data_IF_117370163921
#
_entry.id   IF_117370163921
#
_cell.length_a   1.000
_cell.length_b   1.000
_cell.length_c   1.000
_cell.angle_alpha   90.00
_cell.angle_beta   90.00
_cell.angle_gamma   90.00
#
_symmetry.space_group_name_H-M   'P 1'
#
loop_
_entity.id
_entity.type
_entity.pdbx_description
1 polymer ?
#
# COMPACT_ATOMS: atom_id res chain seq x y z
N UNK A 1 -5.14 36.56 -2.86
CA UNK A 1 -6.10 36.40 -1.68
C UNK A 1 -6.08 37.01 -0.39
N UNK A 2 -6.83 37.06 0.54
CA UNK A 2 -6.55 37.69 1.66
C UNK A 2 -5.49 36.32 2.51
N UNK A 3 -4.56 37.21 3.25
CA UNK A 3 -3.41 37.19 4.54
C UNK A 3 -3.77 36.00 5.26
N UNK A 4 -5.23 35.38 5.96
CA UNK A 4 -5.45 34.71 6.09
C UNK A 4 -5.97 33.06 5.69
N UNK A 5 -6.59 33.20 4.35
CA UNK A 5 -6.49 32.13 2.84
C UNK A 5 -5.23 31.68 2.90
N UNK A 6 -4.07 32.08 2.58
CA UNK A 6 -2.43 32.10 2.54
C UNK A 6 -2.36 31.54 3.83
N UNK A 7 -2.51 31.73 5.23
CA UNK A 7 -2.00 31.08 6.01
C UNK A 7 -2.90 29.95 6.77
N UNK A 8 -4.16 29.82 5.96
CA UNK A 8 -4.91 28.49 6.31
C UNK A 8 -4.94 27.52 5.23
N UNK A 9 -4.02 27.89 3.77
CA UNK A 9 -3.56 27.25 3.17
C UNK A 9 -2.26 26.34 3.43
N UNK A 10 -0.87 27.03 3.85
CA UNK A 10 0.19 26.41 4.62
C UNK A 10 0.12 25.60 5.37
N UNK A 11 -0.73 26.08 6.85
CA UNK A 11 -1.02 25.03 7.71
C UNK A 11 -1.86 24.02 7.33
N UNK A 12 -3.03 23.58 7.03
CA UNK A 12 -3.87 22.81 6.18
C UNK A 12 -3.03 21.26 5.59
N UNK A 13 -1.56 22.32 3.93
CA UNK A 13 -0.60 21.46 3.89
C UNK A 13 0.29 21.11 4.42
N UNK A 14 0.84 21.88 5.74
CA UNK A 14 1.76 21.10 6.69
C UNK A 14 1.08 20.09 7.14
N UNK A 15 -0.10 20.09 7.77
CA UNK A 15 -1.04 19.32 8.48
C UNK A 15 -1.05 17.88 8.08
N UNK A 16 -1.37 18.17 6.41
CA UNK A 16 -1.66 17.03 5.80
C UNK A 16 -0.66 16.18 5.36
N UNK A 17 0.08 16.76 5.16
CA UNK A 17 1.60 16.30 4.89
C UNK A 17 2.52 15.46 6.55
N UNK A 18 2.02 15.75 7.40
CA UNK A 18 2.48 15.21 8.46
C UNK A 18 1.66 13.98 8.69
N UNK A 19 0.53 14.12 8.56
CA UNK A 19 -0.92 13.18 8.91
C UNK A 19 -0.24 12.19 7.53
N UNK A 20 0.15 12.21 6.22
CA UNK A 20 0.30 11.29 5.52
C UNK A 20 1.50 11.08 5.46
N UNK A 21 2.75 11.42 6.20
CA UNK A 21 3.91 10.59 6.95
C UNK A 21 3.28 9.92 8.29
N UNK A 22 2.63 10.00 8.96
CA UNK A 22 2.06 8.95 9.87
C UNK A 22 1.43 7.71 9.12
N UNK A 23 0.35 7.73 8.46
CA UNK A 23 0.15 7.10 7.53
C UNK A 23 0.77 5.88 6.58
N UNK A 24 2.24 6.92 6.53
CA UNK A 24 2.78 5.74 5.86
C UNK A 24 3.71 4.96 6.54
N UNK A 25 4.01 5.57 8.04
CA UNK A 25 4.73 5.09 9.16
C UNK A 25 3.87 3.86 9.53
N UNK A 26 2.26 4.02 9.89
CA UNK A 26 1.06 2.93 10.31
C UNK A 26 1.56 1.77 9.05
N UNK A 27 1.45 2.09 7.86
CA UNK A 27 1.54 0.96 6.99
C UNK A 27 3.26 0.04 7.19
N UNK A 28 4.18 0.73 7.32
CA UNK A 28 5.40 0.19 8.05
C UNK A 28 5.28 -0.84 9.36
N UNK A 29 4.77 -0.91 9.69
CA UNK A 29 4.39 -1.15 11.06
C UNK A 29 3.40 -2.18 11.04
N UNK A 30 2.30 -2.25 10.17
CA UNK A 30 1.65 -3.48 9.31
C UNK A 30 2.39 -4.88 8.58
N UNK A 31 3.32 -3.85 8.19
CA UNK A 31 4.59 -4.78 7.76
C UNK A 31 5.63 -5.55 8.50
N UNK A 32 5.93 -4.84 9.50
CA UNK A 32 6.50 -5.37 10.39
C UNK A 32 6.07 -6.51 11.13
N UNK A 33 4.90 -5.89 11.84
CA UNK A 33 4.30 -6.87 12.81
C UNK A 33 3.16 -8.51 11.68
N UNK A 34 3.32 -8.16 10.05
CA UNK A 34 3.11 -9.53 9.21
C UNK A 34 4.27 -10.46 9.54
N UNK A 35 5.76 -9.77 9.25
CA UNK A 35 6.94 -9.99 9.06
C UNK A 35 7.00 -10.85 10.89
N UNK A 36 6.56 -10.27 11.74
CA UNK A 36 6.71 -10.85 13.02
C UNK A 36 5.65 -12.31 13.60
N UNK A 37 4.68 -11.96 12.87
CA UNK A 37 3.78 -12.87 13.05
C UNK A 37 4.14 -14.13 12.48
N UNK A 38 4.75 -14.09 10.91
CA UNK A 38 5.47 -15.43 10.81
C UNK A 38 6.52 -15.86 11.27
N UNK A 39 7.30 -15.46 12.52
CA UNK A 39 8.30 -15.94 12.22
C UNK A 39 7.65 -16.38 14.38
N UNK A 40 6.58 -15.66 14.82
CA UNK A 40 5.74 -16.24 15.99
C UNK A 40 4.84 -18.21 15.72
N UNK A 41 4.37 -17.77 14.34
CA UNK A 41 4.03 -18.99 13.71
C UNK A 41 4.75 -19.93 13.34
N UNK A 42 6.06 -19.82 13.02
CA UNK A 42 7.30 -20.99 12.51
C UNK A 42 7.70 -21.39 14.26
N UNK A 43 7.61 -20.46 15.54
CA UNK A 43 7.80 -20.78 16.66
C UNK A 43 6.79 -21.57 17.31
N UNK A 44 5.63 -21.73 16.95
CA UNK A 44 4.54 -22.82 17.27
C UNK A 44 3.75 -21.41 18.35
N UNK A 45 4.10 -20.19 18.24
CA UNK A 45 3.12 -19.14 19.03
C UNK A 45 1.81 -18.82 19.19
N UNK A 46 1.10 -19.29 18.88
CA UNK A 46 -0.46 -18.84 18.24
C UNK A 46 -1.33 -17.51 19.27
N UNK A 47 -0.79 -18.26 20.32
CA UNK A 47 -1.32 -16.96 20.96
C UNK A 47 -0.55 -15.65 20.82
N UNK A 48 0.60 -15.40 20.58
CA UNK A 48 1.10 -13.94 20.04
C UNK A 48 0.48 -13.74 18.48
N UNK A 49 0.55 -14.66 17.83
CA UNK A 49 0.32 -14.61 16.24
C UNK A 49 -1.42 -13.89 16.33
N UNK A 50 -2.05 -14.88 17.60
CA UNK A 50 -3.72 -14.15 17.46
C UNK A 50 -3.69 -12.53 18.11
N UNK A 51 -2.42 -12.18 18.73
CA UNK A 51 -2.50 -10.63 19.57
C UNK A 51 -1.98 -10.10 18.75
N UNK A 52 -1.04 -10.12 17.48
CA UNK A 52 -0.54 -9.11 16.60
C UNK A 52 -1.63 -9.23 15.73
N UNK A 53 -2.79 -10.46 15.15
CA UNK A 53 -4.00 -10.30 14.22
C UNK A 53 -5.43 -8.85 15.26
N UNK A 54 -5.17 -9.04 16.31
CA UNK A 54 -5.68 -8.05 16.83
C UNK A 54 -5.63 -6.92 16.52
N UNK A 55 -4.08 -6.23 16.95
CA UNK A 55 -3.03 -5.20 16.51
C UNK A 55 -3.43 -5.02 15.37
N UNK A 56 -3.60 -5.53 14.46
CA UNK A 56 -3.26 -5.54 13.15
C UNK A 56 -4.84 -4.84 12.68
N UNK A 57 -5.86 -5.61 13.22
CA UNK A 57 -6.95 -5.02 12.88
C UNK A 57 -7.56 -3.87 13.54
N UNK A 58 -6.90 -3.33 14.62
CA UNK A 58 -7.28 -1.81 15.17
C UNK A 58 -5.90 -0.95 14.71
N UNK A 59 -5.26 -1.20 14.08
CA UNK A 59 -4.19 -0.18 13.35
C UNK A 59 -4.43 0.13 11.53
N UNK A 60 -4.63 -1.05 11.68
CA UNK A 60 -6.14 -0.78 9.79
C UNK A 60 -7.15 0.30 10.10
N UNK A 61 -7.84 -0.56 10.87
CA UNK A 61 -9.32 0.67 10.82
C UNK A 61 -8.72 2.43 11.22
N UNK A 62 -7.57 2.10 12.50
CA UNK A 62 -6.89 3.33 12.70
C UNK A 62 -6.41 4.12 11.27
N UNK A 63 -5.95 3.61 10.31
CA UNK A 63 -5.11 3.79 9.33
C UNK A 63 -6.11 4.23 8.45
N UNK A 64 -7.35 4.16 7.75
CA UNK A 64 -7.86 4.62 6.88
C UNK A 64 -8.47 5.71 7.43
N UNK A 65 -9.16 6.21 8.73
CA UNK A 65 -9.36 7.63 9.27
C UNK A 65 -8.31 8.41 9.11
N UNK A 66 -7.33 8.07 9.47
CA UNK A 66 -5.95 8.61 9.44
C UNK A 66 -5.97 9.40 8.45
N UNK A 67 -6.26 8.36 7.08
CA UNK A 67 -5.76 8.90 5.50
C UNK A 67 -6.87 9.70 5.06
N UNK A 68 -8.35 9.45 5.27
CA UNK A 68 -9.08 10.07 4.74
C UNK A 68 -9.28 11.35 5.57
N UNK A 69 -8.79 11.84 6.99
CA UNK A 69 -8.45 13.24 7.70
C UNK A 69 -7.21 14.11 7.14
N UNK A 70 -6.33 12.84 6.57
CA UNK A 70 -5.08 13.91 5.82
C UNK A 70 -5.53 14.51 5.07
N UNK A 71 -6.66 13.59 3.95
CA UNK A 71 -6.89 14.37 2.43
C UNK A 71 -8.13 15.83 2.58
N UNK A 72 -8.73 15.33 3.65
CA UNK A 72 -9.84 16.44 4.10
C UNK A 72 -9.29 17.74 4.49
N UNK A 73 -8.00 17.52 5.31
CA UNK A 73 -7.61 19.13 5.79
C UNK A 73 -6.74 19.69 4.79
N UNK A 74 -6.49 19.03 3.53
CA UNK A 74 -6.22 19.49 2.53
C UNK A 74 -6.99 20.40 1.68
N UNK A 75 -8.34 19.84 1.79
CA UNK A 75 -9.49 20.47 0.88
C UNK A 75 -10.13 21.64 1.69
N UNK A 76 -9.52 21.57 2.80
CA UNK A 76 -10.47 22.72 3.96
C UNK A 76 -9.92 23.95 3.30
N UNK A 77 -8.55 24.40 2.51
CA UNK A 77 -8.36 25.85 2.26
C UNK A 77 -9.57 26.47 1.34
N UNK A 78 -10.02 25.26 0.03
CA UNK A 78 -10.77 25.39 -0.90
C UNK A 78 -12.30 25.80 -0.68
N UNK A 79 -12.61 24.85 0.26
CA UNK A 79 -14.07 25.38 1.02
C UNK A 79 -14.15 26.40 1.71
N UNK A 80 -13.59 26.98 2.67
CA UNK A 80 -13.63 28.07 3.21
C UNK A 80 -14.14 29.30 2.71
N UNK A 81 -14.90 29.98 2.98
CA UNK A 81 -15.09 31.19 2.31
C UNK A 81 -15.38 32.44 3.82
N UNK A 82 -14.33 33.79 3.89
CA UNK A 82 -14.19 34.13 4.53
C UNK A 82 -15.62 35.10 4.64
N UNK A 83 -15.46 35.06 6.39
CA UNK A 83 -17.06 35.98 6.43
C UNK A 83 -16.55 36.41 8.01
N UNK A 84 -18.08 37.75 8.26
CA UNK A 84 -17.60 38.40 9.66
C UNK A 84 -18.16 37.18 10.60
N UNK A 85 -18.32 36.01 10.52
CA UNK A 85 -18.68 35.52 11.52
C UNK A 85 -17.71 34.29 12.09
N UNK A 86 -17.27 33.91 13.08
CA UNK A 86 -16.51 32.33 13.67
C UNK A 86 -16.78 31.25 12.50
N UNK A 87 -15.90 31.13 12.16
CA UNK A 87 -15.96 29.27 11.49
C UNK A 87 -15.63 28.20 12.24
N UNK A 88 -16.46 27.26 12.21
CA UNK A 88 -16.41 26.17 12.74
C UNK A 88 -15.88 25.23 11.80
N UNK A 89 -14.49 25.27 12.19
CA UNK A 89 -13.50 24.75 11.23
C UNK A 89 -13.85 22.81 11.46
N UNK A 90 -14.16 22.53 12.64
CA UNK A 90 -14.36 21.47 13.05
C UNK A 90 -15.25 20.98 12.19
N UNK A 91 -16.82 21.39 12.19
CA UNK A 91 -17.54 21.20 11.17
C UNK A 91 -17.16 20.90 9.38
N UNK A 92 -16.69 22.04 9.70
CA UNK A 92 -15.72 22.14 7.94
C UNK A 92 -14.50 20.83 7.54
N UNK A 93 -14.03 20.22 8.85
CA UNK A 93 -13.52 18.98 8.53
C UNK A 93 -14.02 18.15 7.97
N UNK A 94 -15.04 17.87 9.32
CA UNK A 94 -15.86 17.02 8.99
C UNK A 94 -16.77 16.81 7.84
N UNK A 95 -17.30 17.70 7.36
CA UNK A 95 -17.65 17.74 5.74
C UNK A 95 -17.03 17.32 4.62
N UNK A 96 -16.22 17.49 4.83
CA UNK A 96 -15.03 17.29 4.00
C UNK A 96 -14.47 15.94 3.97
N UNK A 97 -14.33 15.44 5.56
CA UNK A 97 -13.90 14.29 5.31
C UNK A 97 -15.53 13.21 4.44
N UNK A 98 -16.67 13.69 5.21
CA UNK A 98 -17.89 12.42 4.72
C UNK A 98 -17.71 12.69 2.86
N UNK A 99 -17.70 13.76 2.42
CA UNK A 99 -16.79 14.35 0.66
C UNK A 99 -15.97 13.55 0.53
N UNK A 100 -15.00 12.97 1.33
CA UNK A 100 -13.32 12.08 0.93
C UNK A 100 -13.94 10.67 0.92
N UNK A 101 -14.74 10.35 1.76
CA UNK A 101 -15.36 8.96 2.35
C UNK A 101 -15.84 8.40 1.18
N UNK A 102 -16.90 9.64 0.36
CA UNK A 102 -18.01 9.00 -0.17
C UNK A 102 -17.46 9.22 -1.54
N UNK A 103 -16.13 10.14 -1.96
CA UNK A 103 -15.72 9.38 -3.02
C UNK A 103 -14.75 8.25 -3.43
N UNK A 104 -14.14 7.94 -2.19
CA UNK A 104 -12.98 6.95 -2.07
C UNK A 104 -13.95 5.53 -1.88
N UNK A 105 -14.21 4.87 -3.23
CA UNK A 105 -14.65 3.31 -2.95
C UNK A 105 -13.73 2.57 -2.44
N UNK A 106 -12.61 2.74 -0.83
CA UNK A 106 -12.27 2.07 -0.68
C UNK A 106 -12.30 0.53 -0.10
N UNK A 107 -13.66 0.56 -0.32
CA UNK A 107 -14.01 -1.09 -0.17
C UNK A 107 -13.43 -2.37 -0.09
N UNK A 108 -12.55 -2.92 0.33
CA UNK A 108 -11.93 -4.18 0.13
C UNK A 108 -10.39 -2.95 0.61
N UNK A 109 -9.82 -2.32 0.91
CA UNK A 109 -8.60 -1.95 0.99
C UNK A 109 -8.06 -2.94 2.50
N UNK A 110 -8.82 -2.15 3.92
CA UNK A 110 -8.53 -2.56 5.37
C UNK A 110 -9.15 -4.67 4.98
N UNK A 111 -9.50 -5.12 4.38
CA UNK A 111 -9.92 -6.34 4.24
C UNK A 111 -8.89 -7.02 3.30
N UNK A 112 -8.33 -6.08 2.63
CA UNK A 112 -7.35 -6.62 1.76
C UNK A 112 -6.14 -6.85 2.68
N UNK A 113 -5.50 -5.75 3.26
CA UNK A 113 -4.71 -5.82 4.24
C UNK A 113 -4.76 -6.86 5.71
N UNK A 114 -5.62 -6.86 6.26
CA UNK A 114 -6.03 -8.11 6.88
C UNK A 114 -6.17 -9.16 6.67
N UNK A 115 -6.52 -9.89 4.97
CA UNK A 115 -6.23 -11.11 4.48
C UNK A 115 -4.84 -11.42 3.49
N UNK A 116 -4.13 -10.03 3.56
CA UNK A 116 -2.40 -10.24 3.19
C UNK A 116 -1.76 -10.54 4.57
N UNK A 117 -2.31 -10.25 5.55
CA UNK A 117 -1.77 -10.98 7.00
C UNK A 117 -2.06 -12.23 7.29
N UNK A 118 -3.33 -12.71 6.80
CA UNK A 118 -3.25 -13.81 7.77
C UNK A 118 -3.32 -14.86 6.43
N UNK A 119 -2.84 -14.32 5.34
CA UNK A 119 -2.39 -15.67 4.02
C UNK A 119 -0.36 -15.50 4.43
N UNK A 120 0.29 -14.64 4.78
CA UNK A 120 1.14 -14.77 5.35
C UNK A 120 1.66 -15.58 6.36
N UNK A 121 0.65 -15.65 7.28
CA UNK A 121 0.58 -16.43 8.53
C UNK A 121 0.32 -18.31 8.22
N UNK A 122 -0.78 -18.18 7.34
CA UNK A 122 -1.13 -19.21 6.51
C UNK A 122 -0.19 -20.19 5.70
N UNK A 123 0.74 -19.78 5.19
CA UNK A 123 1.45 -20.15 3.99
C UNK A 123 2.78 -20.97 5.08
N UNK A 124 2.96 -20.45 5.87
CA UNK A 124 4.02 -20.94 7.03
C UNK A 124 4.03 -22.44 6.83
N UNK A 125 2.64 -23.05 7.16
CA UNK A 125 2.39 -23.82 7.26
C UNK A 125 1.89 -24.85 5.99
N UNK A 126 1.31 -24.20 5.09
CA UNK A 126 0.37 -24.71 4.03
C UNK A 126 0.74 -23.97 2.61
N UNK A 127 1.88 -23.42 2.35
CA UNK A 127 2.70 -23.40 1.16
C UNK A 127 2.19 -23.67 -0.20
N UNK A 128 1.59 -22.97 -0.70
CA UNK A 128 0.52 -23.25 -2.33
C UNK A 128 -0.82 -23.82 -1.84
N UNK A 129 -1.16 -23.70 -0.71
CA UNK A 129 -2.98 -23.91 -0.57
C UNK A 129 -3.39 -22.77 -0.20
N UNK A 130 -4.76 -23.22 -0.76
CA UNK A 130 -5.44 -21.86 -0.45
C UNK A 130 -5.88 -21.49 1.24
N UNK A 131 -6.38 -20.81 1.62
CA UNK A 131 -6.83 -20.12 2.93
C UNK A 131 -8.41 -20.92 3.03
N UNK A 132 -8.71 -21.67 3.95
CA UNK A 132 -10.13 -22.08 4.31
C UNK A 132 -10.84 -20.96 4.38
N UNK A 133 -12.09 -20.61 4.06
CA UNK A 133 -12.98 -19.84 3.64
C UNK A 133 -12.81 -18.85 2.40
N UNK A 134 -11.89 -18.68 2.08
CA UNK A 134 -11.56 -17.70 0.65
C UNK A 134 -12.47 -18.44 -0.85
N UNK A 135 -13.20 -19.43 -0.70
CA UNK A 135 -14.33 -19.77 -1.25
C UNK A 135 -15.02 -19.53 -2.32
N UNK A 136 -15.52 -18.62 -1.26
CA UNK A 136 -16.23 -17.03 -2.48
C UNK A 136 -15.90 -16.46 -3.76
N UNK A 137 -14.27 -16.36 -3.64
CA UNK A 137 -14.04 -15.49 -4.68
C UNK A 137 -12.90 -16.52 -5.31
N UNK A 138 -13.90 -17.01 -6.25
CA UNK A 138 -13.10 -17.92 -7.18
C UNK A 138 -12.58 -17.03 -8.46
N UNK A 139 -11.53 -17.53 -8.44
CA UNK A 139 -11.03 -17.15 -9.98
C UNK A 139 -10.06 -15.35 -10.01
N UNK A 140 -8.98 -15.40 -9.35
CA UNK A 140 -7.68 -14.69 -10.06
C UNK A 140 -6.61 -16.11 -9.99
N UNK A 141 -6.08 -16.56 -10.71
CA UNK A 141 -4.74 -16.53 -10.60
C UNK A 141 -3.76 -16.10 -11.14
N UNK A 142 -2.66 -16.08 -9.95
CA UNK A 142 -1.54 -15.56 -10.52
C UNK A 142 -2.00 -13.61 -9.96
N UNK A 143 -0.86 -14.30 -8.26
CA UNK A 143 0.35 -13.15 -7.99
C UNK A 143 -0.25 -11.68 -7.43
N UNK A 144 -1.77 -11.49 -6.43
CA UNK A 144 -1.97 -10.17 -6.16
C UNK A 144 -1.53 -9.82 -4.93
N UNK A 145 -0.72 -9.84 -4.91
CA UNK A 145 -0.14 -8.78 -3.16
C UNK A 145 -0.11 -7.69 -3.69
N UNK A 146 -0.81 -7.04 -4.49
CA UNK A 146 -0.51 -5.62 -5.01
C UNK A 146 -1.97 -5.42 -5.59
N UNK A 147 -2.54 -4.06 -5.01
CA UNK A 147 -3.93 -3.38 -5.74
C UNK A 147 -3.67 -2.71 -6.87
N UNK A 148 -2.46 -2.86 -7.73
CA UNK A 148 -2.00 -2.11 -8.71
C UNK A 148 -2.35 -3.18 -9.97
N UNK A 149 -3.40 -2.86 -10.61
CA UNK A 149 -3.54 -3.88 -11.74
C UNK A 149 -2.71 -3.51 -13.20
N UNK A 150 -1.74 -2.61 -13.23
CA UNK A 150 -1.13 -2.50 -14.80
C UNK A 150 0.29 -2.12 -14.00
N UNK A 151 1.57 -2.45 -14.70
CA UNK A 151 2.92 -2.21 -14.70
C UNK A 151 3.60 -0.73 -14.82
N UNK A 152 2.93 -0.59 -15.90
CA UNK A 152 3.10 0.39 -17.19
C UNK A 152 2.13 1.46 -17.38
N UNK A 153 2.16 2.74 -17.38
CA UNK A 153 1.25 3.78 -17.55
C UNK A 153 0.86 3.69 -19.63
N UNK A 154 -0.28 2.98 -19.72
CA UNK A 154 -0.65 2.85 -20.89
C UNK A 154 -0.30 3.90 -22.30
N UNK A 155 -0.63 4.74 -21.52
CA UNK A 155 -0.40 6.28 -22.61
C UNK A 155 0.93 6.78 -23.20
N UNK A 156 1.76 6.21 -21.56
CA UNK A 156 3.48 7.06 -21.87
C UNK A 156 4.35 5.65 -21.77
N UNK A 157 3.84 4.21 -21.56
CA UNK A 157 4.55 3.67 -21.24
C UNK A 157 5.92 3.42 -20.07
N UNK A 158 5.85 4.55 -19.53
CA UNK A 158 6.60 4.92 -18.05
C UNK A 158 6.19 3.20 -17.12
N UNK A 159 7.04 3.31 -16.28
CA UNK A 159 6.65 2.19 -15.22
C UNK A 159 5.81 3.65 -14.29
N UNK A 160 4.62 2.20 -13.58
CA UNK A 160 3.84 2.50 -12.24
C UNK A 160 4.36 3.88 -11.19
N UNK A 161 5.17 3.03 -10.79
CA UNK A 161 6.46 3.13 -9.66
C UNK A 161 7.30 4.54 -10.34
N UNK A 162 7.81 4.98 -11.33
CA UNK A 162 8.16 6.17 -12.13
C UNK A 162 7.40 7.25 -12.29
N UNK A 163 5.91 7.16 -11.74
CA UNK A 163 4.93 8.49 -12.36
C UNK A 163 5.22 9.08 -10.83
N UNK A 164 5.53 10.70 -11.46
CA UNK A 164 5.48 11.81 -10.69
C UNK A 164 3.84 12.15 -10.09
N UNK A 165 2.96 12.09 -10.55
CA UNK A 165 1.65 12.36 -10.92
C UNK A 165 0.57 11.33 -11.36
N UNK A 166 0.85 10.23 -10.64
CA UNK A 166 0.02 8.98 -10.91
C UNK A 166 -1.83 9.30 -10.42
N UNK A 167 -2.77 8.41 -11.54
CA UNK A 167 -4.32 8.82 -11.30
C UNK A 167 -4.73 7.70 -11.80
N UNK A 168 -5.99 6.77 -10.70
CA UNK A 168 -6.12 5.99 -11.14
C UNK A 168 -7.55 6.15 -11.65
N UNK A 169 -8.02 5.40 -12.93
CA UNK A 169 -9.58 4.87 -13.03
C UNK A 169 -10.61 4.50 -12.01
N UNK A 170 -11.41 5.36 -11.31
CA UNK A 170 -12.30 4.52 -10.29
C UNK A 170 -13.51 3.33 -11.38
N UNK A 171 -13.64 3.09 -12.40
CA UNK A 171 -14.43 2.29 -13.06
C UNK A 171 -13.48 0.80 -13.32
N UNK A 172 -12.22 1.36 -13.87
CA UNK A 172 -11.50 0.47 -14.18
C UNK A 172 -9.83 -0.12 -13.06
N UNK A 173 -9.62 0.57 -12.05
CA UNK A 173 -8.71 0.60 -11.52
C UNK A 173 -7.24 0.94 -12.25
N UNK A 174 -7.33 0.89 -13.60
CA UNK A 174 -5.92 1.24 -13.96
C UNK A 174 -5.28 2.68 -13.73
N UNK A 175 -3.87 2.50 -13.66
CA UNK A 175 -3.18 4.10 -13.41
C UNK A 175 -2.56 4.32 -14.46
N UNK A 176 -2.43 5.72 -14.07
CA UNK A 176 -2.32 6.28 -15.37
C UNK A 176 -1.13 7.83 -15.18
N UNK A 177 -0.48 8.34 -15.99
CA UNK A 177 0.40 9.55 -16.06
C UNK A 177 -0.78 10.92 -15.96
N UNK A 178 -1.23 11.58 -14.99
CA UNK A 178 -2.10 12.91 -14.65
C UNK A 178 -2.19 13.66 -16.16
N UNK A 179 -1.65 14.15 -16.69
CA UNK A 179 -1.48 14.79 -17.42
C UNK A 179 -2.18 14.34 -18.80
N UNK A 180 -0.71 13.08 -19.77
CA UNK A 180 -1.43 12.25 -20.81
C UNK A 180 -2.80 12.06 -20.81
N UNK A 181 -2.95 11.01 -19.74
CA UNK A 181 -4.87 11.00 -19.58
C UNK A 181 -5.62 11.88 -20.01
N UNK A 182 -5.54 13.38 -19.03
CA UNK A 182 -6.24 13.65 -19.53
C UNK A 182 -6.70 14.57 -20.63
N UNK A 183 -5.24 14.87 -21.76
CA UNK A 183 -5.09 15.11 -22.53
C UNK A 183 -5.56 14.23 -23.62
N UNK A 184 -5.43 12.66 -23.45
CA UNK A 184 -6.60 11.65 -24.20
C UNK A 184 -7.63 11.98 -23.59
N UNK A 185 -8.23 12.18 -23.09
CA UNK A 185 -10.08 12.26 -22.56
C UNK A 185 -10.07 13.11 -23.23
N UNK A 186 -9.59 14.53 -23.49
CA UNK A 186 -10.39 15.37 -23.96
C UNK A 186 -10.30 15.61 -26.25
N UNK A 187 -8.95 14.58 -26.07
CA UNK A 187 -8.51 14.78 -27.42
C UNK A 187 -10.00 13.82 -27.85
N UNK A 188 -10.36 12.92 -27.60
CA UNK A 188 -10.86 12.00 -28.02
C UNK A 188 -12.32 11.60 -27.65
N UNK A 189 -13.06 12.62 -26.96
CA UNK A 189 -14.32 12.58 -26.05
C UNK A 189 -15.16 11.31 -25.54
N UNK A 190 -14.37 11.32 -24.86
CA UNK A 190 -14.56 9.88 -23.73
C UNK A 190 -14.53 8.98 -24.64
N UNK A 191 -13.02 8.46 -24.65
CA UNK A 191 -12.74 7.26 -25.23
C UNK A 191 -12.65 6.13 -24.21
N UNK A 192 -12.37 4.99 -24.55
CA UNK A 192 -12.71 4.27 -24.11
C UNK A 192 -10.78 3.63 -23.05
N UNK A 193 -10.81 3.39 -22.19
CA UNK A 193 -9.92 2.77 -21.37
C UNK A 193 -8.30 2.18 -22.03
N UNK A 194 -7.66 2.25 -22.63
CA UNK A 194 -6.39 1.96 -23.93
C UNK A 194 -6.05 0.68 -23.08
N UNK A 195 -5.85 0.17 -22.16
CA UNK A 195 -5.65 -1.57 -21.60
C UNK A 195 -6.74 -2.18 -22.21
N UNK A 196 -5.92 -3.31 -23.41
CA UNK A 196 -6.58 -4.31 -24.47
C UNK A 196 -7.76 -4.89 -23.45
N UNK A 197 -9.19 -5.06 -23.60
CA UNK A 197 -10.25 -5.62 -23.45
C UNK A 197 -10.76 -5.10 -22.14
N UNK A 198 -10.07 -3.54 -21.86
CA UNK A 198 -10.83 -3.15 -20.40
C UNK A 198 -12.26 -2.43 -21.47
N UNK A 199 -13.56 -2.37 -20.84
CA UNK A 199 -14.58 -2.15 -21.13
C UNK A 199 -14.94 -0.36 -20.76
N UNK A 200 -14.06 -0.20 -19.90
CA UNK A 200 -14.44 1.16 -19.33
C UNK A 200 -14.39 2.31 -19.91
N UNK A 201 -14.87 3.19 -19.81
CA UNK A 201 -14.85 4.72 -20.58
C UNK A 201 -14.52 5.59 -19.79
N UNK A 202 -13.69 6.06 -20.23
CA UNK A 202 -12.85 7.14 -19.45
C UNK A 202 -13.79 8.57 -19.16
N UNK A 203 -13.74 9.47 -17.90
CA UNK A 203 -14.05 10.37 -18.13
C UNK A 203 -13.22 11.53 -16.91
N UNK A 204 -13.13 12.77 -17.26
CA UNK A 204 -12.03 13.20 -16.33
C UNK A 204 -12.22 13.36 -14.99
N UNK A 205 -13.65 13.11 -14.73
CA UNK A 205 -14.55 12.66 -13.72
C UNK A 205 -13.97 11.90 -12.74
N UNK A 206 -14.04 10.90 -13.37
CA UNK A 206 -13.48 9.65 -12.59
C UNK A 206 -12.09 9.10 -12.91
N UNK A 207 -10.93 10.21 -12.94
CA UNK A 207 -9.63 9.81 -12.69
C UNK A 207 -9.53 10.83 -11.51
N UNK A 208 -9.11 10.19 -10.77
CA UNK A 208 -8.41 10.57 -9.46
C UNK A 208 -7.35 10.07 -8.53
N UNK A 209 -6.21 10.90 -8.44
CA UNK A 209 -5.26 10.49 -7.16
C UNK A 209 -6.35 9.79 -5.78
N UNK A 210 -6.50 8.89 -5.94
CA UNK A 210 -7.20 8.15 -4.53
C UNK A 210 -5.85 8.21 -3.43
N UNK A 211 -6.58 8.43 -2.09
CA UNK A 211 -6.07 8.31 -1.06
C UNK A 211 -4.85 7.56 -1.00
N UNK A 212 -5.08 6.47 -1.50
CA UNK A 212 -4.26 5.12 -0.79
C UNK A 212 -2.95 4.51 -1.98
N UNK A 213 -3.45 5.03 -3.41
CA UNK A 213 -2.81 4.77 -4.90
C UNK A 213 -1.37 5.12 -4.85
N UNK A 214 -0.85 6.13 -3.78
CA UNK A 214 0.35 6.85 -3.73
C UNK A 214 1.03 6.18 -2.50
N UNK A 215 0.66 5.24 -1.66
CA UNK A 215 1.00 4.39 -1.29
C UNK A 215 1.39 3.22 -1.79
N UNK A 216 0.30 2.65 -2.65
CA UNK A 216 0.52 1.27 -2.98
C UNK A 216 1.03 1.32 -3.66
N UNK A 217 2.02 2.56 -4.27
CA UNK A 217 3.17 2.77 -5.74
C UNK A 217 4.18 2.90 -4.47
N UNK A 218 4.36 3.37 -3.07
CA UNK A 218 5.91 3.21 -3.00
C UNK A 218 5.91 1.70 -2.26
N UNK A 219 5.04 0.83 -1.54
CA UNK A 219 5.01 -0.43 -1.54
C UNK A 219 5.56 -1.32 -2.71
N UNK A 220 5.18 -0.80 -3.73
CA UNK A 220 5.55 -2.08 -5.08
C UNK A 220 7.11 -1.46 -5.41
N UNK A 221 7.46 -0.12 -4.79
CA UNK A 221 8.65 0.29 -5.25
C UNK A 221 9.51 -0.40 -4.04
N UNK A 222 9.19 -0.46 -3.00
CA UNK A 222 10.04 -1.20 -1.74
C UNK A 222 10.04 -2.49 -2.04
N UNK A 223 9.05 -2.84 -2.81
CA UNK A 223 9.44 -4.47 -3.04
C UNK A 223 9.56 -5.36 -4.45
N UNK A 224 10.21 -4.37 -5.10
CA UNK A 224 11.15 -4.90 -6.50
C UNK A 224 12.32 -5.20 -6.30
N UNK A 225 12.86 -5.74 -7.01
CA UNK A 225 14.40 -6.00 -7.22
C UNK A 225 15.51 -4.92 -6.99
N UNK A 226 15.45 -3.58 -6.88
CA UNK A 226 16.17 -2.44 -6.49
C UNK A 226 16.01 -2.42 -4.52
N UNK A 227 15.29 -3.24 -3.67
CA UNK A 227 15.59 -3.23 -2.56
C UNK A 227 16.31 -3.11 -2.10
N UNK A 228 16.74 -2.09 -0.83
CA UNK A 228 18.33 -2.51 -0.38
C UNK A 228 18.16 -3.83 0.47
N UNK A 229 17.24 -4.47 0.67
CA UNK A 229 17.38 -6.16 1.84
C UNK A 229 17.53 -7.05 1.21
N UNK A 230 17.42 -7.23 -0.50
CA UNK A 230 17.72 -8.20 -1.40
C UNK A 230 19.00 -9.03 -1.24
N UNK A 231 19.77 -8.16 -0.97
CA UNK A 231 21.30 -8.90 -1.80
C UNK A 231 22.50 -9.09 -0.15
N UNK A 232 21.71 -8.89 0.82
CA UNK A 232 22.72 -9.41 1.63
C UNK A 232 22.72 -10.52 2.23
N UNK A 233 22.55 -11.55 2.06
CA UNK A 233 22.52 -13.08 2.81
C UNK A 233 24.17 -13.66 2.24
N UNK A 234 24.93 -12.98 3.12
CA UNK A 234 26.12 -14.15 2.51
C UNK A 234 26.11 -15.77 3.04
N UNK A 235 26.36 -16.34 1.87
CA UNK A 235 26.33 -17.85 2.24
C UNK A 235 27.27 -18.44 2.96
N UNK A 236 27.42 -18.53 4.16
CA UNK A 236 28.54 -18.85 5.00
C UNK A 236 28.74 -20.46 5.08
N UNK A 237 28.49 -20.99 3.92
CA UNK A 237 28.71 -21.94 4.18
C UNK A 237 30.01 -22.90 3.98
N UNK A 238 31.04 -22.74 4.54
CA UNK A 238 32.23 -23.55 4.80
C UNK A 238 32.04 -24.21 6.18
N UNK A 239 31.99 -25.67 6.18
CA UNK A 239 32.47 -25.80 7.62
C UNK A 239 32.69 -27.42 6.96
N UNK A 240 34.08 -27.92 7.34
CA UNK A 240 34.67 -28.53 7.52
C UNK A 240 35.23 -30.21 6.84
N UNK A 241 35.97 -30.06 6.30
CA UNK A 241 36.13 -31.65 6.03
C UNK A 241 37.52 -32.07 7.29
N UNK A 242 37.21 -33.19 7.83
CA UNK A 242 37.83 -33.92 8.72
C UNK A 242 38.90 -34.76 8.54
N UNK A 243 40.42 -33.89 9.00
CA UNK A 243 41.18 -35.32 8.57
C UNK A 243 41.89 -35.39 10.40
N UNK A 244 41.62 -36.00 11.16
CA UNK A 244 41.92 -36.34 12.08
C UNK A 244 42.96 -37.81 11.96
N UNK A 245 44.29 -37.70 11.57
CA UNK A 245 45.05 -38.67 11.36
C UNK A 245 45.90 -38.76 12.63
N UNK A 246 45.34 -39.90 13.68
CA UNK A 246 46.42 -39.74 14.63
C UNK A 246 47.34 -41.29 14.10
N UNK A 247 48.19 -41.27 14.23
CA UNK A 247 49.12 -42.32 13.71
C UNK A 247 49.22 -43.51 15.34
N UNK A 248 48.66 -44.69 15.38
CA UNK A 248 48.67 -45.98 16.24
C UNK A 248 50.61 -46.20 16.49
N UNK A 249 50.44 -46.54 17.77
CA UNK A 249 51.61 -46.94 18.15
C UNK A 249 51.39 -48.33 17.78
N UNK A 250 52.77 -49.11 16.82
CA UNK A 250 52.86 -50.49 17.20
C UNK A 250 54.76 -50.24 17.79
N UNK A 251 54.49 -50.95 18.98
CA UNK A 251 55.24 -51.55 19.85
C UNK A 251 55.94 -53.17 19.43
N UNK A 252 57.42 -53.10 19.54
CA UNK A 252 58.33 -54.16 19.85
C UNK A 252 58.49 -55.13 18.14
N UNK A 253 60.25 -54.80 17.85
CA UNK A 253 61.01 -56.11 18.10
C UNK A 253 62.29 -55.90 17.36
N UNK A 254 63.27 -55.38 18.19
CA UNK A 254 64.69 -56.21 17.75
C UNK A 254 66.00 -55.15 19.01
#
# INVERSE_FOLDING_TARGET
MSSAATKLATAADATSTEAQTLVLDMRKALSSMKSLAVEYERAGKPDKVKQLEDAVQELVASYEDCAYLAEAVKKVPGAYQPSDQATDFRKLIDVEVEKVKGTSRSSGHKDQLIRQFKEAVWDVHHAGQPMPGDEQEELVMTSTQNNILNTVCPLTMKPIVDLENPVRCIDCRHIYDKDPILRYIRTNKAPNCPIAGCPAVLQPAKIVCDTFLRMEIEELRASGPAAPNASEIEDISDHDEDEDEDPMDEDDDE
#
